data_IF_797628609484
#
_entry.id   IF_797628609484
#
_cell.length_a   1.000
_cell.length_b   1.000
_cell.length_c   1.000
_cell.angle_alpha   90.00
_cell.angle_beta   90.00
_cell.angle_gamma   90.00
#
_symmetry.space_group_name_H-M   'P 1'
#
loop_
_entity.id
_entity.type
_entity.pdbx_description
1 polymer ?
#
# COMPACT_ATOMS: atom_id res chain seq x y z
N UNK A 1 -6.21 -6.33 9.05
CA UNK A 1 -5.96 -5.59 7.76
C UNK A 1 -6.70 -4.40 7.34
N UNK A 2 -6.34 -3.37 6.80
CA UNK A 2 -6.40 -1.77 6.58
C UNK A 2 -7.06 -1.71 4.91
N UNK A 3 -7.27 -2.59 4.02
CA UNK A 3 -8.38 -2.75 3.24
C UNK A 3 -8.74 -4.03 2.74
N UNK A 4 -9.94 -4.28 2.01
CA UNK A 4 -10.33 -5.81 1.74
C UNK A 4 -10.26 -6.11 0.28
N UNK A 5 -10.65 -7.22 0.25
CA UNK A 5 -10.79 -8.19 -1.34
C UNK A 5 -11.35 -6.73 -2.03
N UNK A 6 -12.45 -6.18 -2.22
CA UNK A 6 -13.48 -5.75 -2.86
C UNK A 6 -12.63 -4.59 -3.35
N UNK A 7 -11.94 -3.33 -2.09
CA UNK A 7 -10.99 -2.38 -2.32
C UNK A 7 -10.06 -2.96 -3.26
N UNK A 8 -9.00 -3.92 -3.41
CA UNK A 8 -8.14 -4.46 -4.54
C UNK A 8 -9.11 -4.78 -5.73
N UNK A 9 -9.73 -4.88 -5.39
CA UNK A 9 -10.80 -5.95 -7.05
C UNK A 9 -11.50 -4.05 -7.85
N UNK A 10 -11.68 -3.31 -7.06
CA UNK A 10 -11.85 -1.88 -7.56
C UNK A 10 -10.66 -1.26 -8.16
N UNK A 11 -9.21 -1.52 -7.50
CA UNK A 11 -8.28 -1.06 -8.05
C UNK A 11 -7.55 -1.77 -9.37
N UNK A 12 -8.01 -2.82 -9.34
CA UNK A 12 -8.02 -3.76 -10.90
C UNK A 12 -8.90 -3.95 -11.89
N UNK A 13 -10.14 -3.04 -11.02
CA UNK A 13 -11.51 -2.91 -12.17
C UNK A 13 -11.84 -4.26 -12.72
N UNK A 14 -11.94 -5.39 -11.71
CA UNK A 14 -12.39 -6.70 -12.36
C UNK A 14 -12.52 -7.25 -10.71
N UNK A 15 -13.21 -8.19 -10.81
CA UNK A 15 -13.01 -8.95 -9.61
C UNK A 15 -12.16 -10.51 -9.66
N UNK A 16 -11.25 -10.72 -8.66
CA UNK A 16 -10.82 -11.90 -8.76
C UNK A 16 -11.12 -13.14 -9.33
N UNK A 17 -10.91 -14.15 -9.87
CA UNK A 17 -11.44 -15.34 -9.69
C UNK A 17 -11.07 -16.59 -8.59
N UNK A 18 -11.51 -17.28 -8.12
CA UNK A 18 -11.13 -18.36 -7.39
C UNK A 18 -9.76 -18.80 -7.56
N UNK A 19 -8.94 -18.70 -8.79
CA UNK A 19 -7.77 -19.37 -9.07
C UNK A 19 -6.87 -18.20 -8.42
N UNK A 20 -6.98 -16.95 -8.81
CA UNK A 20 -6.12 -16.04 -8.36
C UNK A 20 -6.19 -15.30 -6.95
N UNK A 21 -7.70 -15.94 -6.47
CA UNK A 21 -7.63 -15.44 -5.13
C UNK A 21 -6.98 -16.48 -3.93
N UNK A 22 -6.87 -17.65 -4.13
CA UNK A 22 -6.71 -19.04 -4.04
C UNK A 22 -7.34 -19.84 -3.36
N UNK A 23 -6.99 -20.82 -2.48
CA UNK A 23 -8.41 -21.70 -1.94
C UNK A 23 -8.39 -20.65 -0.76
N UNK A 24 -9.89 -20.82 -0.44
CA UNK A 24 -10.40 -19.48 0.36
C UNK A 24 -9.70 -17.90 0.59
N UNK A 25 -9.50 -17.53 -0.68
CA UNK A 25 -9.05 -16.19 -1.10
C UNK A 25 -7.64 -16.23 -0.18
N UNK A 26 -6.31 -17.08 0.34
CA UNK A 26 -5.21 -16.84 0.97
C UNK A 26 -4.47 -16.14 0.16
N UNK A 27 -4.47 -16.49 -1.15
CA UNK A 27 -3.20 -15.20 -1.88
C UNK A 27 -3.16 -13.58 -1.56
N UNK A 28 -4.63 -13.61 -1.74
CA UNK A 28 -5.02 -11.83 -1.64
C UNK A 28 -5.08 -11.58 -0.04
N UNK A 29 -5.63 -12.32 0.65
CA UNK A 29 -5.17 -12.09 1.88
C UNK A 29 -3.76 -11.90 2.73
N UNK A 30 -2.93 -12.79 1.97
CA UNK A 30 -1.40 -12.39 2.34
C UNK A 30 -1.03 -11.45 1.69
N UNK A 31 -1.45 -10.89 0.63
CA UNK A 31 -0.80 -9.78 0.12
C UNK A 31 -1.55 -8.29 0.90
N UNK A 32 -2.62 -8.82 1.40
CA UNK A 32 -3.52 -7.80 1.95
C UNK A 32 -2.93 -7.84 3.87
N UNK A 33 -2.13 -8.31 3.83
CA UNK A 33 -1.76 -8.66 5.59
C UNK A 33 -0.18 -7.85 4.92
N UNK A 34 0.81 -8.34 4.24
CA UNK A 34 1.99 -7.80 4.08
C UNK A 34 1.69 -6.20 3.56
N UNK A 35 1.13 -5.99 2.48
CA UNK A 35 0.03 -4.64 2.43
C UNK A 35 0.14 -3.61 4.24
N UNK A 36 -0.76 -4.34 4.70
CA UNK A 36 -1.30 -3.63 6.06
C UNK A 36 -0.01 -3.21 7.14
N UNK A 37 0.79 -4.61 6.86
CA UNK A 37 1.97 -4.43 8.00
C UNK A 37 3.13 -3.52 7.38
N UNK A 38 3.53 -3.43 5.83
CA UNK A 38 3.91 -2.15 5.65
C UNK A 38 3.54 -1.10 5.48
N UNK A 39 2.02 -0.91 5.44
CA UNK A 39 1.73 0.50 5.61
C UNK A 39 1.22 0.88 7.35
N UNK A 40 1.27 0.24 7.82
CA UNK A 40 1.40 0.05 9.24
C UNK A 40 3.03 0.39 9.68
N UNK A 41 3.95 -0.14 9.52
CA UNK A 41 5.28 0.37 9.99
C UNK A 41 5.78 1.36 9.09
N UNK A 42 5.28 2.58 7.94
CA UNK A 42 5.55 3.26 7.34
C UNK A 42 4.75 4.49 8.34
N UNK A 43 3.80 4.24 8.77
CA UNK A 43 2.90 5.43 9.88
C UNK A 43 3.39 5.17 10.95
N UNK A 44 4.40 4.89 11.45
CA UNK A 44 5.02 4.35 13.06
C UNK A 44 4.63 3.59 13.81
N UNK A 45 4.03 2.65 13.00
CA UNK A 45 3.35 1.69 14.05
C UNK A 45 2.11 1.69 14.72
N UNK A 46 1.28 3.09 14.11
CA UNK A 46 0.05 3.22 14.47
C UNK A 46 -1.22 2.59 14.19
N UNK A 47 -1.91 2.30 15.39
CA UNK A 47 -2.97 1.38 15.18
C UNK A 47 -4.19 2.30 14.22
N UNK A 48 -4.77 2.14 13.18
CA UNK A 48 -5.94 2.91 12.93
C UNK A 48 -7.45 1.98 13.31
N UNK A 49 -8.28 2.81 13.39
CA UNK A 49 -9.46 2.35 14.17
C UNK A 49 -10.44 2.49 13.26
N UNK A 50 -11.29 1.93 13.19
CA UNK A 50 -12.73 2.14 12.51
C UNK A 50 -13.87 3.11 12.62
N UNK A 51 -13.90 4.27 12.01
CA UNK A 51 -13.31 4.18 10.38
C UNK A 51 -11.87 3.91 10.04
N UNK A 52 -11.56 2.73 8.90
CA UNK A 52 -10.08 3.13 8.60
C UNK A 52 -10.17 4.69 7.63
N UNK A 53 -8.71 5.05 8.01
CA UNK A 53 -8.72 6.87 7.12
C UNK A 53 -8.78 6.61 5.59
N UNK A 54 -9.79 6.86 4.62
CA UNK A 54 -9.34 6.59 3.49
C UNK A 54 -8.42 6.51 2.69
N UNK A 55 -7.40 7.25 2.74
CA UNK A 55 -5.89 7.09 2.22
C UNK A 55 -5.27 6.43 2.95
N UNK A 56 -5.00 5.76 3.64
CA UNK A 56 -5.03 4.32 4.43
C UNK A 56 -5.33 2.99 3.30
N UNK A 57 -6.55 3.24 3.50
CA UNK A 57 -7.41 1.64 2.91
C UNK A 57 -6.90 1.88 1.61
N UNK A 58 -6.64 3.32 0.71
CA UNK A 58 -6.50 3.54 -0.71
C UNK A 58 -4.95 3.02 -0.82
N UNK A 59 -4.23 3.10 -0.16
CA UNK A 59 -3.13 2.83 -0.66
C UNK A 59 -2.23 1.65 -0.15
N UNK A 60 -3.16 0.89 1.11
CA UNK A 60 -3.10 -0.80 1.13
C UNK A 60 -3.60 -1.16 0.46
N UNK A 61 -4.98 -1.28 -0.20
CA UNK A 61 -5.36 -1.48 -1.84
C UNK A 61 -4.77 -1.43 -2.81
N UNK A 62 -3.84 -0.35 -2.98
CA UNK A 62 -3.37 -0.23 -4.19
C UNK A 62 -1.66 -0.95 -4.16
N UNK A 63 -1.17 -1.04 -3.25
CA UNK A 63 0.02 -1.80 -2.90
C UNK A 63 -0.31 -3.63 -2.48
N UNK A 64 -1.29 -3.71 -2.72
CA UNK A 64 -1.40 -5.65 -2.57
C UNK A 64 -1.94 -4.96 -3.97
N UNK A 65 -3.03 -4.77 -4.61
CA UNK A 65 -3.06 -4.59 -6.31
C UNK A 65 -1.93 -4.97 -6.97
N UNK A 66 -1.06 -3.89 -6.81
CA UNK A 66 0.54 -3.82 -7.34
C UNK A 66 1.22 -4.96 -6.68
N UNK A 67 1.43 -5.75 -6.32
CA UNK A 67 1.68 -6.94 -5.85
C UNK A 67 1.32 -7.53 -6.25
N UNK A 68 0.18 -8.18 -6.54
CA UNK A 68 -0.95 -8.97 -7.65
C UNK A 68 -0.27 -9.04 -8.89
N UNK A 69 -0.28 -7.92 -8.99
CA UNK A 69 0.14 -7.60 -10.57
C UNK A 69 1.66 -8.01 -11.13
N UNK A 70 2.45 -7.96 -10.16
CA UNK A 70 3.68 -8.34 -10.78
C UNK A 70 4.00 -9.80 -10.28
N UNK A 71 3.43 -10.50 -9.65
CA UNK A 71 3.40 -11.91 -9.14
C UNK A 71 2.71 -12.55 -10.70
N UNK A 72 1.68 -11.65 -10.87
CA UNK A 72 0.88 -12.81 -12.07
C UNK A 72 2.07 -12.37 -13.35
N UNK A 73 3.07 -11.33 -13.43
CA UNK A 73 3.89 -10.74 -14.68
C UNK A 73 5.36 -12.45 -14.48
N UNK A 74 5.35 -12.66 -13.17
CA UNK A 74 6.37 -13.68 -13.18
C UNK A 74 5.90 -15.23 -13.11
N UNK A 75 4.92 -15.18 -13.41
CA UNK A 75 4.21 -16.39 -13.63
C UNK A 75 4.62 -17.35 -15.07
N UNK A 76 5.79 -18.20 -15.08
CA UNK A 76 6.62 -19.00 -16.05
C UNK A 76 5.65 -18.84 -17.40
N UNK A 77 4.37 -19.26 -17.39
CA UNK A 77 3.02 -19.82 -18.39
C UNK A 77 2.49 -18.30 -19.05
N UNK A 78 2.71 -17.03 -18.27
CA UNK A 78 2.18 -15.74 -18.79
C UNK A 78 3.81 -15.34 -19.71
N UNK A 79 3.29 -15.68 -21.32
CA UNK A 79 3.66 -15.11 -22.22
C UNK A 79 3.96 -13.65 -22.07
N UNK A 80 4.89 -12.83 -21.75
CA UNK A 80 5.60 -11.75 -21.72
C UNK A 80 4.80 -10.66 -21.99
N UNK A 81 3.78 -10.38 -21.23
CA UNK A 81 3.31 -8.91 -21.35
C UNK A 81 4.04 -7.78 -21.37
N UNK A 82 4.80 -7.35 -22.17
CA UNK A 82 4.96 -6.23 -22.26
C UNK A 82 4.52 -4.98 -22.41
N UNK A 83 4.18 -4.24 -21.32
CA UNK A 83 3.12 -3.20 -21.30
C UNK A 83 4.26 -1.95 -22.23
N UNK A 84 3.81 -1.74 -23.30
CA UNK A 84 4.56 -0.73 -23.91
C UNK A 84 3.50 0.62 -23.21
N UNK A 85 4.46 1.08 -22.19
CA UNK A 85 3.76 2.10 -21.82
C UNK A 85 4.97 3.38 -22.27
N UNK A 86 4.42 4.08 -23.61
CA UNK A 86 5.11 4.73 -24.56
C UNK A 86 5.35 6.12 -23.85
N UNK A 87 6.44 6.91 -24.47
CA UNK A 87 6.94 8.33 -24.48
C UNK A 87 7.36 8.86 -22.95
N UNK A 88 6.77 8.08 -21.81
CA UNK A 88 7.21 8.49 -20.82
C UNK A 88 7.99 7.00 -19.52
N UNK A 89 9.29 6.85 -19.92
CA UNK A 89 9.76 6.01 -19.20
C UNK A 89 10.28 6.24 -18.31
N UNK A 90 9.33 6.33 -17.27
CA UNK A 90 9.76 6.35 -15.72
C UNK A 90 10.32 4.70 -15.75
N UNK A 91 11.58 5.11 -15.58
CA UNK A 91 12.40 3.79 -15.08
C UNK A 91 12.02 3.38 -13.52
N UNK A 92 11.13 3.16 -13.16
CA UNK A 92 10.55 2.28 -11.75
C UNK A 92 11.56 1.41 -11.16
N UNK A 93 13.04 1.78 -11.40
CA UNK A 93 13.76 0.62 -10.33
C UNK A 93 13.26 -0.13 -9.44
N UNK A 94 12.58 -1.08 -9.52
CA UNK A 94 11.86 -1.72 -8.52
C UNK A 94 12.79 -2.73 -7.33
N UNK A 95 12.83 -2.21 -6.52
CA UNK A 95 13.85 -3.06 -5.77
C UNK A 95 14.12 -4.04 -5.69
N UNK A 96 14.90 -5.20 -4.72
CA UNK A 96 14.97 -6.85 -4.74
C UNK A 96 13.53 -7.30 -4.28
N UNK A 97 12.94 -6.39 -3.44
CA UNK A 97 11.64 -7.24 -2.26
C UNK A 97 10.49 -6.73 -3.91
N UNK A 98 10.75 -5.72 -4.52
CA UNK A 98 9.61 -5.93 -5.21
C UNK A 98 9.32 -6.11 -6.83
N UNK A 99 10.69 -7.05 -7.20
CA UNK A 99 11.37 -8.07 -8.14
C UNK A 99 10.64 -9.02 -7.77
N UNK A 100 10.46 -9.45 -6.79
CA UNK A 100 10.08 -10.93 -5.98
C UNK A 100 8.77 -11.31 -5.61
N UNK A 101 8.01 -10.14 -6.37
CA UNK A 101 6.05 -10.25 -6.00
C UNK A 101 6.31 -9.47 -4.75
N UNK A 102 6.77 -8.75 -3.83
CA UNK A 102 6.36 -8.67 -2.80
C UNK A 102 6.27 -7.46 -2.63
N UNK A 103 5.68 -6.78 -1.73
CA UNK A 103 5.10 -5.29 -1.49
C UNK A 103 5.85 -4.13 -1.32
N UNK A 104 5.53 -3.14 -1.55
CA UNK A 104 6.25 -1.64 -1.69
C UNK A 104 5.70 -0.50 -2.15
N UNK A 105 6.37 0.51 -1.66
CA UNK A 105 5.53 1.97 -1.16
C UNK A 105 5.71 3.00 -2.34
N UNK A 106 5.16 3.69 -3.52
CA UNK A 106 6.11 4.08 -4.39
C UNK A 106 6.04 5.35 -3.20
N UNK A 107 6.73 6.77 -3.88
CA UNK A 107 7.32 7.80 -3.29
C UNK A 107 5.28 8.76 -3.63
N UNK A 108 4.76 8.34 -4.60
CA UNK A 108 3.38 9.10 -4.44
C UNK A 108 2.32 8.35 -3.00
N UNK A 109 2.64 6.97 -2.50
CA UNK A 109 1.58 6.63 -1.91
C UNK A 109 2.50 6.91 -0.02
N UNK A 110 4.06 7.30 -0.38
CA UNK A 110 4.58 8.04 0.91
C UNK A 110 4.10 9.25 0.91
N UNK A 111 3.55 10.26 -0.22
CA UNK A 111 3.08 11.59 0.21
C UNK A 111 1.96 11.83 0.80
N UNK A 112 0.60 10.49 0.23
CA UNK A 112 -0.56 10.25 0.84
C UNK A 112 -0.73 9.64 1.99
N UNK A 113 0.31 9.27 2.37
CA UNK A 113 0.79 8.84 3.96
C UNK A 113 1.42 9.73 4.67
N UNK A 114 1.87 10.56 4.17
CA UNK A 114 2.55 11.72 4.94
C UNK A 114 1.77 12.11 6.53
N UNK A 115 0.64 12.74 6.36
CA UNK A 115 0.18 12.82 7.31
C UNK A 115 0.53 12.03 8.63
N UNK A 116 0.68 10.85 8.42
CA UNK A 116 0.82 9.42 9.51
C UNK A 116 2.13 9.06 9.48
N UNK A 117 3.03 9.56 8.71
CA UNK A 117 4.12 8.75 9.04
C UNK A 117 4.96 9.40 10.36
N UNK A 118 6.16 8.73 10.85
CA UNK A 118 6.78 9.13 11.99
C UNK A 118 7.30 10.41 11.88
N UNK A 119 7.29 11.40 12.91
CA UNK A 119 7.95 12.36 12.52
C UNK A 119 6.96 13.78 12.26
N UNK A 120 5.97 13.55 11.89
CA UNK A 120 4.88 14.79 11.32
C UNK A 120 3.40 15.05 12.50
N UNK A 121 3.17 13.51 12.78
CA UNK A 121 2.37 13.71 13.80
C UNK A 121 2.03 14.52 15.21
N UNK A 122 3.50 14.72 15.83
CA UNK A 122 3.55 15.15 16.84
C UNK A 122 3.45 17.01 16.81
N UNK A 123 2.08 17.18 16.62
CA UNK A 123 1.52 18.73 16.99
C UNK A 123 1.90 18.79 18.76
N UNK A 124 2.89 18.79 19.04
CA UNK A 124 3.05 19.60 20.78
C UNK A 124 2.55 21.22 20.63
N UNK A 125 1.35 20.57 21.13
CA UNK A 125 0.69 21.83 22.01
C UNK A 125 1.42 22.38 23.09
N UNK A 126 2.46 23.45 22.62
CA UNK A 126 3.12 24.50 23.55
C UNK A 126 1.72 25.40 23.96
N UNK A 127 1.56 24.63 25.24
CA UNK A 127 0.37 25.96 26.13
C UNK A 127 1.73 27.40 26.66
N UNK A 128 1.25 27.91 25.49
CA UNK A 128 2.24 29.48 25.53
C UNK A 128 0.99 30.42 26.51
N UNK A 129 1.03 29.55 27.75
CA UNK A 129 0.57 30.67 29.26
C UNK A 129 1.79 31.55 29.51
N UNK A 130 2.03 32.44 29.18
CA UNK A 130 2.96 33.12 29.50
C UNK A 130 3.74 33.27 30.73
N UNK A 131 4.35 33.51 31.19
CA UNK A 131 5.32 33.63 32.83
C UNK A 131 4.52 35.16 33.12
N UNK A 132 4.17 35.45 33.55
CA UNK A 132 3.46 36.96 34.09
C UNK A 132 4.34 37.01 35.32
N UNK A 133 5.72 36.98 35.74
CA UNK A 133 6.35 37.69 36.63
C UNK A 133 5.52 39.30 37.19
N UNK A 134 4.86 39.24 38.24
CA UNK A 134 4.32 40.36 38.75
C UNK A 134 4.17 40.78 40.27
#
# INVERSE_FOLDING_TARGET
MLASRSDVEDRLRRDLTDEEAGPEDRWINGLLEEASVLVTAYCGGRTFADPIPDNVRIVTSRVAARAFQVADLDDPLAESRQDQAGIFMQTVRYGADAASGGVWLTKADKLELAPYGEGRGQVFSIDMTGTGRG
#
